data_IF_351448991437
#
_entry.id   IF_351448991437
#
_cell.length_a   1.000
_cell.length_b   1.000
_cell.length_c   1.000
_cell.angle_alpha   90.00
_cell.angle_beta   90.00
_cell.angle_gamma   90.00
#
_symmetry.space_group_name_H-M   'P 1'
#
loop_
_entity.id
_entity.type
_entity.pdbx_description
1 polymer ?
#
# COMPACT_ATOMS: atom_id res chain seq x y z
N UNK A 1 8.64 -3.96 15.13
CA UNK A 1 9.19 -4.17 16.18
C UNK A 1 11.22 -3.34 15.92
N UNK A 2 11.05 -3.17 14.65
CA UNK A 2 12.32 -2.49 14.09
C UNK A 2 12.43 -1.46 13.45
N UNK A 3 11.23 -0.29 13.02
CA UNK A 3 11.02 0.66 12.53
C UNK A 3 9.81 1.08 13.37
N UNK A 4 9.49 2.57 13.33
CA UNK A 4 8.44 3.24 13.73
C UNK A 4 7.67 3.20 12.36
N UNK A 5 6.21 3.19 13.09
CA UNK A 5 4.77 2.68 12.00
C UNK A 5 5.21 4.63 11.05
N UNK A 6 5.29 5.61 11.33
CA UNK A 6 5.32 6.43 10.27
C UNK A 6 6.55 6.29 9.32
N UNK A 7 7.68 5.85 9.84
CA UNK A 7 9.39 5.05 8.91
C UNK A 7 8.72 4.11 8.08
N UNK A 8 7.87 2.71 8.59
CA UNK A 8 7.70 1.91 7.73
C UNK A 8 6.58 2.25 6.69
N UNK A 9 5.66 3.35 7.52
CA UNK A 9 4.52 3.83 6.12
C UNK A 9 5.14 4.31 5.29
N UNK A 10 6.08 5.40 5.63
CA UNK A 10 6.86 6.06 4.08
C UNK A 10 7.55 5.26 3.38
N UNK A 11 8.52 4.24 3.93
CA UNK A 11 9.16 3.68 3.65
C UNK A 11 8.56 2.66 2.73
N UNK A 12 7.49 1.77 3.06
CA UNK A 12 6.81 1.24 1.76
C UNK A 12 5.58 1.86 0.82
N UNK A 13 5.02 2.85 1.14
CA UNK A 13 4.68 3.75 0.10
C UNK A 13 5.36 4.04 -1.11
N UNK A 14 6.86 4.14 -0.78
CA UNK A 14 7.80 4.39 -2.29
C UNK A 14 7.61 2.78 -3.26
N UNK A 15 6.85 2.12 -3.02
CA UNK A 15 6.16 1.60 -4.38
C UNK A 15 5.74 2.15 -5.36
N UNK A 16 5.07 3.48 -4.84
CA UNK A 16 4.78 4.61 -5.80
C UNK A 16 5.27 5.18 -6.88
N UNK A 17 6.67 5.18 -6.46
CA UNK A 17 7.66 5.77 -7.85
C UNK A 17 7.96 4.33 -8.44
N UNK A 18 8.15 3.20 -8.06
CA UNK A 18 8.88 1.86 -8.47
C UNK A 18 8.00 1.35 -9.26
N UNK A 19 6.46 1.38 -8.56
CA UNK A 19 5.69 0.90 -9.76
C UNK A 19 5.08 0.98 -11.12
N UNK A 20 5.46 2.74 -11.50
CA UNK A 20 5.45 3.16 -12.76
C UNK A 20 6.96 2.06 -13.74
N UNK A 21 8.10 2.52 -13.28
CA UNK A 21 9.24 1.19 -13.64
C UNK A 21 8.98 0.31 -13.96
N UNK A 22 8.54 -0.69 -12.96
CA UNK A 22 8.34 -1.93 -13.22
C UNK A 22 7.46 -2.22 -14.33
N UNK A 23 6.08 -1.37 -14.27
CA UNK A 23 5.34 -1.45 -15.15
C UNK A 23 5.76 -1.39 -16.66
N UNK A 24 6.98 -0.22 -16.97
CA UNK A 24 7.41 0.05 -17.96
C UNK A 24 8.28 -1.77 -18.44
N UNK A 25 8.75 -1.93 -17.47
CA UNK A 25 9.92 -2.93 -17.84
C UNK A 25 8.73 -4.50 -17.82
N UNK A 26 7.77 -4.60 -17.41
CA UNK A 26 6.69 -5.87 -18.00
C UNK A 26 5.91 -5.66 -19.05
N UNK A 27 5.19 -4.57 -18.83
CA UNK A 27 4.28 -4.34 -20.38
C UNK A 27 4.86 -3.77 -21.31
N UNK A 28 6.50 -3.27 -21.27
CA UNK A 28 6.99 -2.19 -22.23
C UNK A 28 6.35 -0.83 -23.01
N UNK A 29 5.04 -0.95 -22.26
CA UNK A 29 4.67 1.02 -21.69
C UNK A 29 5.41 1.71 -21.01
N UNK A 30 5.95 3.33 -21.87
CA UNK A 30 6.47 3.88 -20.99
C UNK A 30 5.57 4.55 -20.47
N UNK A 31 5.91 4.83 -18.72
CA UNK A 31 4.68 5.37 -18.09
C UNK A 31 4.54 6.91 -19.10
N UNK A 32 3.40 7.65 -18.90
CA UNK A 32 3.04 8.87 -19.00
C UNK A 32 4.16 9.63 -18.05
N UNK A 33 4.77 11.00 -18.79
CA UNK A 33 5.90 12.01 -17.39
C UNK A 33 5.04 12.67 -16.30
N UNK A 34 3.04 12.52 -16.75
CA UNK A 34 2.43 13.34 -15.61
C UNK A 34 2.53 11.98 -14.11
N UNK A 35 2.66 10.53 -14.72
CA UNK A 35 2.17 9.91 -13.80
C UNK A 35 3.65 9.56 -12.79
N UNK A 36 4.91 10.02 -13.55
CA UNK A 36 5.78 10.07 -13.32
C UNK A 36 6.14 11.58 -11.91
N UNK A 37 5.64 12.65 -12.87
CA UNK A 37 5.64 13.85 -11.66
C UNK A 37 4.29 13.25 -10.55
N UNK A 38 3.39 13.15 -11.05
CA UNK A 38 2.28 12.40 -10.09
C UNK A 38 3.17 11.78 -8.79
N UNK A 39 3.86 10.75 -9.00
CA UNK A 39 4.80 9.91 -8.01
C UNK A 39 5.11 10.82 -7.41
N UNK A 40 6.46 11.75 -7.87
CA UNK A 40 6.92 12.11 -7.25
C UNK A 40 6.46 13.24 -6.15
N UNK A 41 5.22 13.61 -6.79
CA UNK A 41 4.40 14.92 -5.69
C UNK A 41 3.95 13.73 -4.56
N UNK A 42 3.55 12.51 -4.61
CA UNK A 42 2.85 11.68 -3.63
C UNK A 42 4.15 11.60 -3.13
N UNK A 43 5.17 11.15 -3.09
CA UNK A 43 6.44 11.08 -2.29
C UNK A 43 6.61 11.82 -1.40
N UNK A 44 6.77 13.42 -2.25
CA UNK A 44 6.77 14.40 -1.06
C UNK A 44 6.36 14.89 -0.42
N UNK A 45 4.46 14.70 -0.46
CA UNK A 45 3.92 14.86 0.34
C UNK A 45 3.55 13.96 1.86
N UNK A 46 3.70 12.43 1.28
CA UNK A 46 4.03 11.56 1.76
C UNK A 46 5.45 11.79 3.02
N UNK A 47 6.49 12.01 2.58
CA UNK A 47 7.75 12.52 3.24
C UNK A 47 7.04 13.23 4.40
N UNK A 48 6.20 14.76 4.05
CA UNK A 48 6.02 15.84 4.84
C UNK A 48 5.68 15.10 5.90
N UNK A 49 3.97 14.22 5.93
CA UNK A 49 3.64 12.97 6.52
C UNK A 49 3.72 12.58 7.72
N UNK A 50 4.91 11.71 7.12
CA UNK A 50 5.59 10.58 8.19
C UNK A 50 6.91 10.89 8.67
N UNK A 51 7.39 11.29 7.69
CA UNK A 51 9.24 11.75 8.53
C UNK A 51 9.01 12.41 9.68
N UNK A 52 9.04 12.01 10.58
CA UNK A 52 9.18 13.00 11.90
C UNK A 52 10.82 13.10 12.80
N UNK A 53 11.61 13.80 12.27
CA UNK A 53 12.93 13.73 13.04
C UNK A 53 13.99 12.45 12.74
N UNK A 54 14.37 11.32 13.00
CA UNK A 54 15.56 10.65 13.20
C UNK A 54 15.33 9.87 11.76
N UNK A 55 15.99 10.10 10.52
CA UNK A 55 16.51 9.09 9.18
C UNK A 55 17.40 8.75 9.51
N UNK A 56 17.86 7.69 11.06
CA UNK A 56 18.62 6.41 10.23
C UNK A 56 17.99 5.80 10.06
N UNK A 57 18.69 4.68 9.38
CA UNK A 57 18.56 3.34 8.24
C UNK A 57 19.14 2.47 9.20
N UNK A 58 17.71 1.86 9.55
CA UNK A 58 18.12 0.42 10.77
C UNK A 58 17.41 -1.04 9.68
N UNK A 59 17.32 -1.72 10.33
CA UNK A 59 17.55 -3.52 9.53
C UNK A 59 15.99 -3.53 9.66
N UNK A 60 14.94 -3.05 10.27
CA UNK A 60 13.65 -2.69 10.26
C UNK A 60 13.20 -1.90 8.84
N UNK A 61 13.63 -0.87 8.69
CA UNK A 61 13.44 -0.19 7.54
C UNK A 61 14.19 -0.76 6.45
N UNK A 62 15.30 -1.53 6.09
CA UNK A 62 15.51 -2.49 5.09
C UNK A 62 14.34 -3.79 4.34
N UNK A 63 14.17 -4.11 5.20
CA UNK A 63 12.61 -5.35 5.75
C UNK A 63 11.26 -4.47 5.06
N UNK A 64 11.31 -3.72 5.30
CA UNK A 64 10.21 -2.66 4.84
C UNK A 64 10.18 -2.44 3.29
N UNK A 65 11.65 -1.87 2.77
CA UNK A 65 11.93 -1.79 1.48
C UNK A 65 11.84 -2.84 0.68
N UNK A 66 11.97 -3.93 1.62
CA UNK A 66 12.04 -5.15 0.68
C UNK A 66 10.28 -5.60 0.45
N UNK A 67 9.50 -5.22 1.49
CA UNK A 67 8.17 -5.46 1.80
C UNK A 67 7.91 -4.29 0.55
N UNK A 68 7.71 -3.06 0.24
CA UNK A 68 7.42 -1.93 -0.88
C UNK A 68 7.80 -2.42 -2.00
N UNK A 69 8.72 -2.81 -2.29
CA UNK A 69 9.23 -3.65 -3.35
C UNK A 69 8.19 -4.75 -4.08
N UNK A 70 8.28 -5.62 -2.99
CA UNK A 70 7.20 -6.86 -3.73
C UNK A 70 5.82 -6.45 -3.55
N UNK A 71 5.35 -5.17 -3.13
CA UNK A 71 3.73 -4.62 -3.22
C UNK A 71 3.85 -4.08 -4.70
N UNK A 72 4.82 -3.58 -4.79
CA UNK A 72 5.05 -2.81 -6.38
C UNK A 72 4.92 -4.20 -7.55
N UNK A 73 6.01 -4.79 -7.26
CA UNK A 73 5.78 -6.29 -8.10
C UNK A 73 4.12 -6.72 -8.30
N UNK A 74 3.62 -6.91 -7.20
CA UNK A 74 2.25 -7.62 -7.17
C UNK A 74 1.32 -6.23 -7.64
N UNK A 75 1.55 -5.11 -7.38
CA UNK A 75 0.54 -4.29 -8.34
C UNK A 75 0.59 -4.33 -9.61
N UNK A 76 1.74 -4.33 -10.27
CA UNK A 76 1.70 -4.89 -12.05
C UNK A 76 1.50 -5.97 -12.17
N UNK A 77 1.58 -7.03 -11.30
CA UNK A 77 0.93 -8.65 -12.20
C UNK A 77 -0.21 -8.04 -11.79
N UNK A 78 -1.10 -7.92 -11.22
CA UNK A 78 -2.70 -7.58 -10.60
C UNK A 78 -3.38 -6.80 -11.93
N UNK A 79 -2.25 -6.12 -12.20
CA UNK A 79 -2.77 -4.84 -13.54
C UNK A 79 -2.62 -5.90 -14.67
N UNK A 80 -1.43 -6.67 -14.63
CA UNK A 80 -1.38 -7.67 -15.94
C UNK A 80 -2.87 -8.92 -15.95
N UNK A 81 -3.03 -9.57 -15.07
CA UNK A 81 -3.73 -10.07 -14.68
C UNK A 81 -5.49 -9.81 -15.35
N UNK A 82 -5.53 -8.89 -14.09
CA UNK A 82 -6.74 -8.46 -14.74
C UNK A 82 -7.67 -8.35 -16.08
N UNK A 83 -6.75 -7.73 -16.72
CA UNK A 83 -6.64 -7.74 -18.15
C UNK A 83 -7.56 -8.66 -18.73
N UNK A 84 -7.54 -10.12 -18.01
CA UNK A 84 -7.99 -11.37 -18.47
C UNK A 84 -8.71 -11.87 -17.64
N UNK A 85 -8.39 -12.11 -16.56
CA UNK A 85 -8.82 -12.63 -15.50
C UNK A 85 -10.35 -11.81 -14.83
N UNK A 86 -10.69 -12.57 -13.52
CA UNK A 86 -11.79 -11.98 -12.93
C UNK A 86 -11.06 -11.35 -11.99
N UNK A 87 -11.45 -10.39 -11.52
CA UNK A 87 -10.86 -9.72 -9.79
C UNK A 87 -11.17 -10.55 -8.70
N UNK A 88 -12.66 -10.87 -8.57
CA UNK A 88 -13.14 -12.10 -7.60
C UNK A 88 -12.08 -13.15 -7.72
N UNK A 89 -11.77 -13.62 -8.80
CA UNK A 89 -11.14 -15.27 -8.75
C UNK A 89 -9.40 -15.01 -7.91
N UNK A 90 -9.23 -13.59 -8.60
CA UNK A 90 -8.08 -13.41 -8.53
C UNK A 90 -7.92 -12.98 -7.17
N UNK A 91 -8.58 -12.10 -6.30
CA UNK A 91 -8.86 -12.07 -4.91
C UNK A 91 -8.53 -13.27 -3.79
N UNK A 92 -9.70 -14.54 -4.18
CA UNK A 92 -9.59 -15.58 -3.62
C UNK A 92 -8.26 -16.41 -3.76
N UNK A 93 -7.80 -16.34 -4.64
CA UNK A 93 -7.13 -17.61 -5.29
C UNK A 93 -5.33 -16.75 -4.45
N UNK A 94 -5.37 -15.31 -4.37
CA UNK A 94 -4.02 -14.49 -3.87
C UNK A 94 -4.42 -14.92 -2.53
N UNK A 95 -5.34 -14.48 -1.73
CA UNK A 95 -5.44 -14.77 -0.53
C UNK A 95 -5.37 -16.04 0.04
N UNK A 96 -5.68 -16.90 -0.33
CA UNK A 96 -5.78 -18.64 -0.33
C UNK A 96 -4.20 -18.94 -0.29
N UNK A 97 -3.33 -18.55 -1.43
CA UNK A 97 -2.35 -18.45 -1.20
C UNK A 97 -1.10 -17.94 -0.56
N UNK A 98 -1.65 -16.73 -0.05
CA UNK A 98 -0.72 -15.95 1.01
C UNK A 98 -1.28 -16.96 2.26
N UNK A 99 -2.24 -17.42 2.60
CA UNK A 99 -2.58 -18.03 3.96
C UNK A 99 -1.89 -19.28 3.68
N UNK A 100 -1.86 -20.40 2.68
CA UNK A 100 -1.06 -21.47 2.82
C UNK A 100 0.36 -21.44 2.98
N UNK A 101 1.10 -20.04 2.29
CA UNK A 101 2.41 -19.75 2.63
C UNK A 101 2.63 -19.60 3.92
N UNK A 102 2.14 -18.55 4.35
CA UNK A 102 2.09 -18.22 5.85
C UNK A 102 2.21 -19.28 7.23
N UNK A 103 1.05 -20.27 6.93
CA UNK A 103 0.67 -21.06 7.64
C UNK A 103 2.03 -22.77 7.59
N UNK A 104 2.72 -22.56 6.56
CA UNK A 104 3.55 -23.31 6.05
C UNK A 104 4.72 -23.06 6.66
N UNK A 105 5.11 -21.39 6.62
CA UNK A 105 6.34 -20.92 7.43
C UNK A 105 5.90 -20.14 8.60
N UNK A 106 5.04 -20.02 9.53
CA UNK A 106 4.66 -19.97 10.36
C UNK A 106 5.34 -20.92 11.55
N UNK A 107 5.39 -22.36 11.42
CA UNK A 107 6.11 -22.89 12.54
C UNK A 107 7.47 -22.40 12.23
N UNK A 108 8.49 -22.29 11.18
CA UNK A 108 10.18 -21.66 11.01
C UNK A 108 10.38 -20.81 11.57
N UNK A 109 9.05 -19.57 11.90
CA UNK A 109 9.20 -18.47 11.86
C UNK A 109 8.98 -17.88 13.56
N UNK A 110 8.10 -18.16 13.74
CA UNK A 110 6.98 -17.79 14.90
C UNK A 110 7.16 -18.84 16.19
N UNK A 111 7.68 -20.00 15.39
CA UNK A 111 7.41 -21.40 16.75
C UNK A 111 5.68 -21.49 16.90
N UNK A 112 5.17 -22.13 17.80
CA UNK A 112 4.52 -23.01 18.16
C UNK A 112 3.12 -21.87 18.39
N UNK A 113 2.46 -21.90 17.87
CA UNK A 113 0.91 -21.14 17.97
C UNK A 113 0.47 -21.41 19.19
N UNK A 114 0.14 -21.01 19.86
CA UNK A 114 -0.67 -20.94 21.03
C UNK A 114 -2.21 -20.66 20.73
N UNK A 115 -2.94 -21.76 20.52
CA UNK A 115 -4.86 -21.53 20.06
C UNK A 115 -5.29 -21.36 21.58
N UNK A 116 -5.10 -21.10 22.52
CA UNK A 116 -5.78 -20.26 23.37
C UNK A 116 -6.11 -19.15 23.31
N UNK A 117 -5.05 -18.34 22.38
CA UNK A 117 -5.40 -17.20 21.96
C UNK A 117 -6.59 -16.51 21.22
N UNK A 118 -7.06 -17.66 20.85
CA UNK A 118 -8.60 -17.33 19.90
C UNK A 118 -9.31 -17.44 21.10
N UNK A 119 -9.98 -17.88 22.12
CA UNK A 119 -10.55 -17.91 23.25
C UNK A 119 -10.87 -16.52 23.50
N UNK A 120 -10.10 -15.43 23.76
CA UNK A 120 -10.25 -14.19 23.69
C UNK A 120 -11.09 -13.13 22.79
N UNK A 121 -12.39 -13.06 23.19
CA UNK A 121 -13.62 -12.97 22.33
C UNK A 121 -13.44 -11.17 21.56
N UNK A 122 -12.26 -10.27 22.61
CA UNK A 122 -11.94 -9.23 22.49
C UNK A 122 -10.96 -9.37 20.89
N UNK A 123 -9.62 -9.83 21.02
CA UNK A 123 -8.77 -10.27 20.34
C UNK A 123 -9.75 -11.13 18.78
N UNK A 124 -10.17 -11.99 19.04
CA UNK A 124 -10.92 -12.83 18.11
C UNK A 124 -11.82 -12.00 16.68
N UNK A 125 -12.57 -10.50 17.43
CA UNK A 125 -13.39 -9.77 16.69
C UNK A 125 -12.23 -8.84 15.91
N UNK A 126 -10.96 -8.64 16.45
CA UNK A 126 -10.54 -7.71 16.07
C UNK A 126 -9.73 -8.40 14.83
N UNK A 127 -9.35 -9.35 14.88
CA UNK A 127 -9.15 -10.71 13.69
C UNK A 127 -9.62 -10.78 12.61
N UNK A 128 -11.03 -10.82 13.11
CA UNK A 128 -12.28 -10.87 12.36
C UNK A 128 -12.27 -10.15 11.57
N UNK A 129 -12.29 -8.88 12.02
CA UNK A 129 -12.42 -7.54 11.83
C UNK A 129 -10.86 -7.63 10.47
N UNK A 130 -9.99 -7.38 11.04
CA UNK A 130 -9.11 -7.66 9.68
C UNK A 130 -8.73 -8.25 8.90
N UNK A 131 -9.30 -9.53 8.54
CA UNK A 131 -9.57 -10.47 7.80
C UNK A 131 -10.75 -10.05 6.90
N UNK A 132 -11.86 -9.63 7.75
CA UNK A 132 -13.02 -9.29 6.30
C UNK A 132 -12.61 -8.12 5.50
N UNK A 133 -12.39 -7.07 6.79
CA UNK A 133 -12.67 -5.51 6.39
C UNK A 133 -11.23 -5.37 5.34
N UNK A 134 -9.75 -5.42 6.66
CA UNK A 134 -9.06 -4.74 6.30
C UNK A 134 -8.09 -5.50 4.92
N UNK A 135 -8.48 -6.99 4.71
CA UNK A 135 -7.84 -8.10 4.18
C UNK A 135 -8.42 -8.43 2.51
N UNK A 136 -10.10 -9.08 3.05
CA UNK A 136 -10.76 -9.68 2.12
C UNK A 136 -11.55 -8.42 1.14
N UNK A 137 -12.06 -7.54 1.41
CA UNK A 137 -12.62 -6.32 1.15
C UNK A 137 -11.83 -5.29 0.66
N UNK A 138 -10.76 -4.99 1.19
CA UNK A 138 -9.67 -4.16 0.51
C UNK A 138 -9.42 -4.94 -0.59
N UNK A 139 -8.72 -5.75 -0.82
CA UNK A 139 -7.82 -6.76 -1.66
C UNK A 139 -8.69 -6.63 -3.07
N UNK A 140 -10.15 -7.01 -2.32
CA UNK A 140 -11.28 -6.99 -3.83
C UNK A 140 -11.41 -5.58 -3.73
N UNK A 141 -11.80 -4.26 -3.32
CA UNK A 141 -12.21 -3.27 -4.14
C UNK A 141 -10.71 -3.12 -4.94
N UNK A 142 -9.17 -3.21 -4.49
CA UNK A 142 -7.96 -2.81 -4.73
C UNK A 142 -8.23 -3.84 -6.64
N UNK A 143 -8.35 -4.93 -6.54
CA UNK A 143 -8.28 -5.86 -7.32
C UNK A 143 -9.46 -5.37 -8.99
N UNK A 144 -10.44 -5.17 -8.14
CA UNK A 144 -11.82 -5.01 -9.17
C UNK A 144 -11.25 -2.95 -9.37
N UNK A 145 -10.33 -2.01 -8.67
CA UNK A 145 -10.13 -0.98 -8.97
C UNK A 145 -8.98 -0.84 -10.42
N UNK A 146 -8.20 -1.51 -10.22
CA UNK A 146 -7.17 -1.84 -10.97
C UNK A 146 -7.66 -2.51 -12.62
N UNK A 147 -8.69 -3.22 -12.69
CA UNK A 147 -9.00 -3.54 -13.51
C UNK A 147 -9.49 -2.25 -15.09
N UNK A 148 -9.45 -1.33 -14.07
CA UNK A 148 -9.95 0.12 -15.14
C UNK A 148 -8.86 1.17 -15.02
N UNK A 149 -8.05 0.81 -14.10
CA UNK A 149 -6.84 1.85 -14.10
C UNK A 149 -5.30 0.95 -14.31
N UNK A 150 -4.24 1.84 -14.68
CA UNK A 150 -3.13 1.14 -14.93
C UNK A 150 -2.55 1.08 -13.66
N UNK A 151 -1.69 0.24 -13.02
CA UNK A 151 -0.61 -0.11 -12.10
C UNK A 151 -0.03 1.50 -11.09
N UNK A 152 0.56 2.09 -12.26
CA UNK A 152 0.99 3.96 -11.65
C UNK A 152 0.19 4.22 -11.30
N UNK A 153 -1.46 4.65 -11.88
CA UNK A 153 -2.55 5.00 -11.20
C UNK A 153 -2.97 4.80 -10.18
N UNK A 154 -3.12 3.70 -9.87
CA UNK A 154 -3.69 2.56 -8.66
C UNK A 154 -2.97 2.57 -7.46
N UNK A 155 -0.98 3.07 -7.51
CA UNK A 155 -0.10 3.31 -7.21
C UNK A 155 -0.09 4.29 -6.16
N UNK A 156 -0.68 5.41 -7.03
CA UNK A 156 -1.05 6.68 -6.40
C UNK A 156 -2.09 7.07 -5.64
N UNK A 157 -3.13 6.26 -5.87
CA UNK A 157 -4.49 6.32 -5.25
C UNK A 157 -4.72 5.72 -3.99
N UNK A 158 -3.38 4.91 -4.05
CA UNK A 158 -3.79 3.38 -2.55
C UNK A 158 -2.42 4.51 -1.59
N UNK A 159 -1.46 5.22 -2.42
CA UNK A 159 -0.74 6.06 -1.36
C UNK A 159 -1.78 7.24 -0.29
N UNK A 160 -3.05 7.30 -1.23
CA UNK A 160 -4.11 8.47 -0.23
C UNK A 160 -4.81 7.23 1.33
N UNK A 161 -4.01 6.26 1.58
CA UNK A 161 -4.42 5.53 2.89
C UNK A 161 -3.71 6.32 3.66
N UNK A 162 -2.69 6.60 3.68
CA UNK A 162 -1.82 7.99 4.41
C UNK A 162 -2.22 8.95 4.89
N UNK A 163 -3.16 9.44 4.21
CA UNK A 163 -4.30 10.73 3.93
C UNK A 163 -5.18 10.39 5.09
N UNK A 164 -5.83 9.36 4.61
CA UNK A 164 -6.83 8.76 5.35
C UNK A 164 -6.55 8.45 6.58
N UNK A 165 -5.11 7.76 6.97
CA UNK A 165 -4.42 7.58 8.26
C UNK A 165 -4.20 8.69 9.28
N UNK A 166 -3.83 9.64 8.73
CA UNK A 166 -3.89 11.06 9.29
C UNK A 166 -4.86 11.45 9.17
N UNK A 167 -5.71 11.80 8.99
CA UNK A 167 -7.41 12.18 9.18
C UNK A 167 -8.17 11.24 10.18
N UNK A 168 -7.85 10.19 10.47
CA UNK A 168 -8.56 9.28 11.31
C UNK A 168 -7.98 9.44 12.56
N UNK A 169 -6.23 9.34 12.34
CA UNK A 169 -5.53 9.61 13.71
C UNK A 169 -6.14 11.00 14.46
N UNK A 170 -6.17 12.16 13.99
CA UNK A 170 -6.99 13.52 14.44
C UNK A 170 -8.03 13.29 14.61
N UNK A 171 -9.17 12.64 14.37
CA UNK A 171 -10.47 12.61 14.66
C UNK A 171 -10.50 11.73 15.49
N UNK A 172 -10.13 10.23 16.08
CA UNK A 172 -10.01 9.25 16.77
C UNK A 172 -9.14 9.26 18.15
N UNK A 173 -7.75 9.30 17.99
CA UNK A 173 -6.83 9.62 18.72
C UNK A 173 -7.08 10.99 19.39
N UNK A 174 -7.33 12.24 18.53
CA UNK A 174 -6.84 13.73 18.63
C UNK A 174 -5.59 13.99 18.25
N UNK A 175 -4.80 13.61 17.88
CA UNK A 175 -3.89 13.95 17.36
C UNK A 175 -3.36 15.39 16.80
N UNK A 176 -2.78 16.17 17.19
CA UNK A 176 -2.65 17.64 16.68
C UNK A 176 -2.29 17.77 15.07
N UNK A 177 -3.11 18.31 14.48
CA UNK A 177 -2.73 18.28 12.88
C UNK A 177 -1.64 19.75 12.42
N UNK A 178 -0.52 19.11 12.47
CA UNK A 178 0.51 20.36 11.69
C UNK A 178 0.52 20.45 10.77
N UNK A 179 1.05 21.73 10.81
CA UNK A 179 0.84 22.50 8.72
C UNK A 179 1.71 21.59 7.87
N UNK A 180 2.69 20.90 8.50
CA UNK A 180 3.17 19.68 7.60
C UNK A 180 2.40 19.10 7.03
N UNK A 181 1.62 18.25 7.84
CA UNK A 181 0.55 17.26 7.75
C UNK A 181 -0.34 17.85 7.03
N UNK A 182 -0.71 19.29 6.98
CA UNK A 182 -1.72 19.86 6.04
C UNK A 182 -0.91 19.59 4.41
N UNK A 183 0.00 20.17 4.25
CA UNK A 183 0.71 20.52 3.43
C UNK A 183 1.00 19.04 2.71
N UNK A 184 1.33 18.23 3.32
CA UNK A 184 1.28 16.92 2.59
C UNK A 184 -0.01 16.13 2.27
N UNK A 185 -0.83 15.97 3.13
CA UNK A 185 -1.70 15.61 2.55
C UNK A 185 -2.34 16.32 1.28
N UNK A 186 -2.23 17.69 1.18
CA UNK A 186 -2.56 18.58 -0.46
C UNK A 186 -1.49 18.17 -1.64
N UNK A 187 -0.17 17.29 -1.02
CA UNK A 187 0.15 17.57 -2.33
C UNK A 187 0.09 16.07 -2.54
N UNK A 188 -0.68 15.39 -1.65
CA UNK A 188 -0.64 13.60 -2.15
C UNK A 188 -2.28 13.69 -2.72
N UNK A 189 -3.21 14.72 -2.63
CA UNK A 189 -4.15 14.97 -3.29
C UNK A 189 -4.04 15.55 -4.73
N UNK A 190 -3.07 16.68 -4.39
CA UNK A 190 -2.98 17.08 -6.05
C UNK A 190 -2.48 16.04 -6.88
N UNK A 191 -1.17 15.14 -6.35
CA UNK A 191 -1.12 13.94 -7.06
C UNK A 191 -1.71 12.87 -7.83
N UNK A 192 -2.67 12.65 -6.89
CA UNK A 192 -3.85 12.15 -7.13
C UNK A 192 -4.79 12.62 -8.55
N UNK A 193 -4.90 14.16 -8.29
CA UNK A 193 -5.19 14.87 -9.31
C UNK A 193 -4.81 15.03 -10.36
N UNK A 194 -3.26 15.13 -10.83
CA UNK A 194 -2.44 15.32 -11.58
C UNK A 194 -2.17 13.83 -12.21
N UNK A 195 -2.50 12.65 -11.75
CA UNK A 195 -2.59 11.37 -12.62
C UNK A 195 -3.74 10.81 -13.30
N UNK A 196 -4.36 11.57 -12.99
CA UNK A 196 -6.24 11.00 -13.42
C UNK A 196 -6.56 12.03 -14.51
N UNK A 197 -5.88 13.25 -15.10
CA UNK A 197 -5.96 13.98 -16.02
C UNK A 197 -5.79 13.27 -16.96
N UNK A 198 -6.60 13.52 -18.15
CA UNK A 198 -6.26 12.49 -19.44
C UNK A 198 -4.89 12.82 -20.34
N UNK A 199 -4.19 11.62 -20.28
CA UNK A 199 -2.83 12.02 -20.93
C UNK A 199 -3.14 12.17 -22.58
N UNK A 200 -2.34 13.48 -23.22
CA UNK A 200 -2.30 13.51 -24.54
C UNK A 200 -2.03 12.15 -25.08
N UNK A 201 -2.81 11.57 -26.10
CA UNK A 201 -2.21 9.77 -26.88
C UNK A 201 -0.73 10.63 -27.80
N UNK A 202 0.29 9.70 -27.32
CA UNK A 202 1.46 10.44 -28.29
C UNK A 202 1.63 9.16 -29.16
#
# INVERSE_FOLDING_TARGET
KYTTASKNAFITTLYVIIVPFLYWIVSKKRPGGRNIAAAFLAVIGLALLSLQGDLSINYGDFLTLVCGLMFAVHMVFIDKFTETQDPIALTVIQILAAAIFNWACAPFLDGTFDFAVLLDKSLLSGLLYLAVFSTTVAYLLQNSGQKYLSASTSAILLSMESVFGTLFSVIFLKDVLTGKMIAGCALMFAAVLLSELPQKKQ
#
